data_IF_885651725865
#
_entry.id   IF_885651725865
#
_cell.length_a   1.000
_cell.length_b   1.000
_cell.length_c   1.000
_cell.angle_alpha   90.00
_cell.angle_beta   90.00
_cell.angle_gamma   90.00
#
_symmetry.space_group_name_H-M   'P 1'
#
loop_
_entity.id
_entity.type
_entity.pdbx_description
1 polymer ?
#
# COMPACT_ATOMS: atom_id res chain seq x y z
N UNK A 1 9.61 11.14 -3.68
CA UNK A 1 7.76 11.40 -4.18
C UNK A 1 6.39 11.74 -2.71
N UNK A 2 6.42 13.01 -3.32
CA UNK A 2 5.60 13.19 -2.26
C UNK A 2 3.99 12.98 -2.71
N UNK A 3 3.45 12.02 -2.22
CA UNK A 3 2.33 11.59 -2.83
C UNK A 3 1.06 12.44 -2.21
N UNK A 4 0.01 13.39 -2.28
CA UNK A 4 -1.28 13.92 -2.08
C UNK A 4 -1.98 13.04 -1.79
N UNK A 5 -1.97 12.67 -0.62
CA UNK A 5 -3.02 11.87 0.09
C UNK A 5 -4.53 12.29 -0.63
N UNK A 6 -5.30 11.93 -1.15
CA UNK A 6 -6.33 12.44 -1.71
C UNK A 6 -7.65 12.13 -0.45
N UNK A 7 -8.29 13.35 -0.06
CA UNK A 7 -9.47 12.92 0.98
C UNK A 7 -9.05 13.27 2.51
N UNK A 8 -7.60 14.09 2.19
CA UNK A 8 -7.17 15.06 3.55
C UNK A 8 -8.03 16.08 3.92
N UNK A 9 -8.51 16.62 2.38
CA UNK A 9 -9.51 17.69 2.94
C UNK A 9 -11.07 17.71 2.94
N UNK A 10 -11.66 18.36 3.68
CA UNK A 10 -13.56 18.22 3.25
C UNK A 10 -14.04 18.07 2.13
N UNK A 11 -13.18 18.73 1.15
CA UNK A 11 -13.60 18.81 -0.35
C UNK A 11 -13.52 17.85 -0.96
N UNK A 12 -12.52 17.36 -1.12
CA UNK A 12 -11.80 16.19 -1.74
C UNK A 12 -12.84 14.79 -1.21
N UNK A 13 -13.18 15.16 0.04
CA UNK A 13 -13.89 13.56 0.66
C UNK A 13 -15.32 13.69 0.05
N UNK A 14 -15.86 15.61 -0.43
CA UNK A 14 -17.48 15.76 -0.99
C UNK A 14 -17.62 15.29 -1.93
N UNK A 15 -16.11 15.42 -3.14
CA UNK A 15 -16.53 14.84 -4.33
C UNK A 15 -15.82 13.78 -4.26
N UNK A 16 -15.42 12.96 -3.73
CA UNK A 16 -15.26 11.53 -3.74
C UNK A 16 -15.69 10.18 -2.43
N UNK A 17 -17.05 10.71 -2.46
CA UNK A 17 -17.65 9.83 -0.72
C UNK A 17 -17.25 8.26 -1.06
N UNK A 18 -16.93 7.57 -1.78
CA UNK A 18 -16.16 6.23 -1.68
C UNK A 18 -14.75 5.99 -2.11
N UNK A 19 -14.15 7.21 -1.75
CA UNK A 19 -12.92 6.85 -1.87
C UNK A 19 -12.27 6.93 -0.06
N UNK A 20 -12.98 7.29 0.93
CA UNK A 20 -12.42 6.65 2.56
C UNK A 20 -11.58 5.07 2.63
N UNK A 21 -11.93 4.88 1.22
CA UNK A 21 -10.23 3.62 1.20
C UNK A 21 -9.74 3.49 0.21
N UNK A 22 -9.35 4.38 -0.37
CA UNK A 22 -8.36 4.26 -0.86
C UNK A 22 -6.79 4.03 -0.78
N UNK A 23 -6.76 2.67 -1.99
CA UNK A 23 -5.99 2.08 -2.12
C UNK A 23 -5.16 2.70 -3.00
N UNK A 24 -3.88 3.53 -2.38
CA UNK A 24 -2.91 4.86 -3.50
C UNK A 24 -2.32 4.20 -4.60
N UNK A 25 -2.32 2.88 -5.06
CA UNK A 25 -1.57 2.29 -6.05
C UNK A 25 -3.10 1.86 -7.21
N UNK A 26 -3.93 1.83 -6.36
CA UNK A 26 -4.94 1.80 -7.64
C UNK A 26 -6.00 3.37 -8.21
N UNK A 27 -5.27 3.89 -7.13
CA UNK A 27 -5.56 5.79 -7.42
C UNK A 27 -4.30 5.93 -8.54
N UNK A 28 -3.27 6.07 -7.99
CA UNK A 28 -2.29 6.89 -8.95
C UNK A 28 -1.80 5.96 -10.00
N UNK A 29 -1.74 4.41 -10.02
CA UNK A 29 -1.86 3.63 -10.95
C UNK A 29 -2.71 2.68 -11.30
N UNK A 30 -4.41 3.43 -11.84
CA UNK A 30 -5.23 2.96 -12.14
C UNK A 30 -4.87 1.92 -13.37
N UNK A 31 -4.25 1.94 -14.05
CA UNK A 31 -3.54 1.20 -15.39
C UNK A 31 -3.61 -0.19 -14.76
N UNK A 32 -2.47 -0.48 -13.88
CA UNK A 32 -1.74 -1.34 -13.36
C UNK A 32 -3.06 -2.53 -12.66
N UNK A 33 -4.66 -2.34 -12.87
CA UNK A 33 -5.31 -3.04 -12.77
C UNK A 33 -6.30 -3.08 -13.23
N UNK A 34 -7.68 -4.07 -13.47
CA UNK A 34 -8.50 -4.26 -14.05
C UNK A 34 -9.35 -2.77 -14.14
N UNK A 35 -9.78 -2.39 -14.57
CA UNK A 35 -10.69 -1.33 -14.94
C UNK A 35 -12.15 -1.47 -14.03
N UNK A 36 -12.95 -0.43 -13.68
CA UNK A 36 -14.40 -0.79 -12.89
C UNK A 36 -15.02 -0.87 -14.35
N UNK A 37 -16.02 -1.56 -13.71
CA UNK A 37 -17.32 -1.08 -14.65
C UNK A 37 -18.12 -0.36 -14.25
N UNK A 38 -17.75 0.99 -13.75
CA UNK A 38 -18.28 2.58 -13.47
C UNK A 38 -17.65 3.13 -13.22
N UNK A 39 -16.91 4.11 -13.82
CA UNK A 39 -16.43 5.29 -14.22
C UNK A 39 -16.51 6.21 -12.58
N UNK A 40 -17.33 5.91 -11.86
CA UNK A 40 -17.12 6.69 -10.39
C UNK A 40 -16.30 6.10 -9.11
N UNK A 41 -15.78 4.56 -9.57
CA UNK A 41 -15.08 3.63 -8.68
C UNK A 41 -13.82 3.48 -9.08
N UNK A 42 -12.85 3.36 -8.20
CA UNK A 42 -11.32 2.34 -8.59
C UNK A 42 -11.79 0.98 -8.94
N UNK A 43 -9.85 0.93 -9.71
CA UNK A 43 -10.32 -0.45 -10.41
C UNK A 43 -10.20 -1.65 -9.71
N UNK A 44 -10.61 -2.44 -10.14
CA UNK A 44 -10.68 -3.73 -9.07
C UNK A 44 -9.57 -4.25 -9.00
N UNK A 45 -9.16 -5.00 -8.42
CA UNK A 45 -7.98 -5.65 -7.72
C UNK A 45 -7.53 -7.19 -8.30
N UNK A 46 -7.06 -7.34 -9.48
CA UNK A 46 -7.09 -8.90 -9.98
C UNK A 46 -6.02 -8.85 -10.47
N UNK A 47 -4.51 -9.44 -9.91
CA UNK A 47 -3.63 -9.79 -10.79
C UNK A 47 -2.77 -9.41 -10.09
N UNK A 48 -2.81 -8.08 -9.54
CA UNK A 48 -1.39 -6.70 -9.07
C UNK A 48 -2.63 -6.61 -7.28
N UNK A 49 -1.62 -6.68 -6.43
CA UNK A 49 -1.86 -5.94 -5.00
C UNK A 49 -0.64 -4.26 -5.36
N UNK A 50 -1.19 -3.89 -4.09
CA UNK A 50 -0.79 -2.62 -3.31
C UNK A 50 0.80 -2.86 -2.59
N UNK A 51 2.05 -2.74 -2.76
CA UNK A 51 2.59 -3.13 -2.24
C UNK A 51 3.47 -1.94 -1.62
N UNK A 52 4.09 -1.75 -0.25
CA UNK A 52 4.41 -0.56 0.26
C UNK A 52 6.00 -0.45 1.67
N UNK A 53 6.29 0.34 1.35
CA UNK A 53 7.71 0.46 1.86
C UNK A 53 8.11 1.85 2.30
N UNK A 54 8.14 2.30 3.71
CA UNK A 54 8.44 0.98 4.59
C UNK A 54 7.62 0.33 5.22
N UNK A 55 7.54 -1.18 5.26
CA UNK A 55 6.50 -2.06 5.35
C UNK A 55 5.04 -1.94 6.24
N UNK A 56 3.68 -2.37 5.84
CA UNK A 56 2.76 -1.47 6.89
C UNK A 56 3.12 -2.33 8.00
N UNK A 57 3.60 -3.34 8.14
CA UNK A 57 4.02 -3.75 9.59
C UNK A 57 4.87 -3.51 10.60
N UNK A 58 5.20 -2.29 10.02
CA UNK A 58 6.24 -1.60 10.73
C UNK A 58 6.11 -0.05 10.93
N UNK A 59 6.59 0.48 12.41
CA UNK A 59 6.28 1.54 12.63
C UNK A 59 5.98 3.01 11.70
N UNK A 60 7.34 2.79 10.57
CA UNK A 60 7.46 3.69 9.90
C UNK A 60 6.59 3.32 8.27
N UNK A 61 5.83 2.37 8.69
CA UNK A 61 4.81 1.92 7.52
C UNK A 61 3.61 3.32 7.31
N UNK A 62 2.76 2.98 6.02
CA UNK A 62 2.05 4.14 5.66
C UNK A 62 1.32 4.79 6.72
N UNK A 63 0.56 4.03 7.85
CA UNK A 63 -0.24 4.55 8.64
C UNK A 63 0.37 5.98 9.70
N UNK A 64 1.86 5.81 9.87
CA UNK A 64 2.89 6.55 10.64
C UNK A 64 3.41 7.43 9.80
N UNK A 65 3.72 6.89 8.50
CA UNK A 65 4.66 7.74 7.80
C UNK A 65 3.81 9.33 7.12
N UNK A 66 2.95 9.48 7.61
CA UNK A 66 2.61 10.93 6.81
C UNK A 66 2.73 11.35 6.00
N UNK A 67 1.96 10.10 4.70
CA UNK A 67 2.53 10.42 3.60
C UNK A 67 4.07 9.80 2.97
N UNK A 68 4.88 10.04 3.80
CA UNK A 68 6.14 9.25 3.45
C UNK A 68 6.60 8.28 3.51
N UNK A 69 5.86 7.40 2.22
CA UNK A 69 6.42 6.32 2.21
C UNK A 69 5.84 5.88 0.39
N UNK A 70 6.86 4.97 -0.04
CA UNK A 70 6.50 4.64 -1.53
C UNK A 70 5.27 3.53 -1.34
N UNK A 71 4.11 3.29 -2.13
CA UNK A 71 3.82 2.96 -2.72
C UNK A 71 3.35 2.18 -4.49
N UNK A 72 3.42 0.49 -4.42
CA UNK A 72 3.93 0.49 -6.03
C UNK A 72 2.42 -0.78 -6.42
N UNK A 73 2.09 -0.92 -7.10
CA UNK A 73 1.05 -2.05 -7.98
C UNK A 73 2.22 -3.30 -8.56
N UNK A 74 2.25 -4.08 -7.61
CA UNK A 74 2.83 -5.17 -8.00
C UNK A 74 2.13 -7.16 -8.73
N UNK A 75 2.49 -7.74 -9.01
CA UNK A 75 2.34 -9.22 -9.20
C UNK A 75 1.79 -9.76 -7.76
N UNK A 76 0.81 -9.57 -7.86
CA UNK A 76 -0.04 -9.97 -6.61
C UNK A 76 0.24 -11.66 -5.80
N UNK A 77 0.73 -12.46 -7.12
CA UNK A 77 1.23 -13.81 -6.36
C UNK A 77 2.82 -13.80 -6.22
N UNK A 78 3.74 -13.03 -6.44
CA UNK A 78 5.07 -12.64 -5.92
C UNK A 78 5.23 -11.26 -4.81
N UNK A 79 4.15 -10.56 -4.86
CA UNK A 79 3.67 -9.79 -3.51
C UNK A 79 3.38 -10.65 -1.99
N UNK A 80 2.51 -12.01 -2.30
CA UNK A 80 2.12 -12.51 -1.29
C UNK A 80 3.14 -13.32 -0.71
N UNK A 81 4.13 -13.92 -1.92
CA UNK A 81 5.47 -14.70 -1.50
C UNK A 81 6.37 -13.71 -0.51
N UNK A 82 6.34 -12.50 -1.38
CA UNK A 82 7.09 -11.63 -0.28
C UNK A 82 7.11 -11.35 0.98
N UNK A 83 5.80 -11.59 1.35
CA UNK A 83 5.14 -11.34 2.64
C UNK A 83 4.90 -12.30 3.84
N UNK A 84 4.84 -13.41 3.15
CA UNK A 84 5.45 -14.89 3.54
C UNK A 84 6.50 -15.06 3.97
N UNK A 85 7.94 -14.82 3.05
CA UNK A 85 8.80 -14.70 3.66
C UNK A 85 9.14 -13.66 4.80
N UNK A 86 8.68 -12.43 5.31
CA UNK A 86 9.05 -11.33 5.83
C UNK A 86 7.90 -11.98 7.29
N UNK A 87 6.96 -12.43 6.91
CA UNK A 87 6.49 -12.99 8.31
C UNK A 87 7.07 -14.00 9.08
N UNK A 88 8.05 -15.36 8.06
CA UNK A 88 8.74 -16.29 8.45
C UNK A 88 10.25 -15.51 9.23
N UNK A 89 10.31 -14.47 8.50
CA UNK A 89 11.94 -14.11 9.08
C UNK A 89 11.18 -13.30 10.67
N UNK A 90 10.23 -12.39 10.81
CA UNK A 90 9.28 -12.56 11.91
C UNK A 90 9.29 -13.26 13.23
N UNK A 91 9.10 -14.79 12.45
CA UNK A 91 9.05 -15.97 13.32
C UNK A 91 10.34 -16.48 14.07
N UNK A 92 11.00 -16.64 12.85
CA UNK A 92 12.41 -17.31 12.92
C UNK A 92 13.52 -16.18 13.90
N UNK A 93 13.32 -14.80 13.92
CA UNK A 93 14.16 -14.03 14.44
C UNK A 93 13.23 -13.15 16.01
N UNK A 94 12.17 -13.54 15.83
CA UNK A 94 11.47 -13.24 16.98
C UNK A 94 11.11 -11.32 16.97
N UNK A 95 11.67 -11.06 15.77
CA UNK A 95 10.96 -9.92 15.64
C UNK A 95 9.46 -9.11 15.61
N UNK A 96 9.44 -8.67 17.16
CA UNK A 96 8.28 -8.01 17.76
C UNK A 96 7.93 -6.67 17.97
N UNK A 97 6.97 -5.95 18.56
CA UNK A 97 7.48 -4.27 18.39
C UNK A 97 8.55 -4.20 18.85
N UNK A 98 8.76 -2.93 18.42
CA UNK A 98 9.93 -2.01 18.98
C UNK A 98 11.37 -2.98 18.66
N UNK A 99 11.20 -3.95 17.99
CA UNK A 99 12.22 -4.49 17.74
C UNK A 99 13.01 -3.77 15.75
N UNK A 100 13.83 -3.44 15.89
CA UNK A 100 14.92 -3.01 15.11
C UNK A 100 15.37 -4.01 14.25
N UNK A 101 15.23 -4.12 12.68
CA UNK A 101 16.00 -4.48 11.72
C UNK A 101 16.46 -3.51 10.68
N UNK A 102 17.28 -4.60 9.57
CA UNK A 102 17.55 -3.66 8.71
C UNK A 102 16.96 -4.38 7.53
N UNK A 103 16.24 -3.75 6.04
CA UNK A 103 16.24 -4.02 5.03
C UNK A 103 17.13 -4.01 4.04
N UNK A 104 18.05 -5.11 3.51
CA UNK A 104 18.63 -5.41 2.06
C UNK A 104 17.89 -5.44 1.24
N UNK A 105 18.30 -4.54 0.04
CA UNK A 105 17.27 -4.91 -1.37
C UNK A 105 18.53 -4.22 -2.45
N UNK A 106 18.82 -5.39 -3.12
CA UNK A 106 20.06 -5.32 -3.71
C UNK A 106 19.28 -5.38 -5.88
#
# INVERSE_FOLDING_TARGET
MHWLIPGETPEEKEEHPHRFYIIYCKYYMPQAYRPSTRDDKLPKGMGNQCDEYPFASTKQGASYAQGNYSARALNGVQNRKQGDALLKFYGDFRVGEDNRFWALIY
#
